data_IF_158771400475
#
_entry.id   IF_158771400475
#
_cell.length_a   1.000
_cell.length_b   1.000
_cell.length_c   1.000
_cell.angle_alpha   90.00
_cell.angle_beta   90.00
_cell.angle_gamma   90.00
#
_symmetry.space_group_name_H-M   'P 1'
#
loop_
_entity.id
_entity.type
_entity.pdbx_description
1 polymer ?
#
# COMPACT_ATOMS: atom_id res chain seq x y z
N UNK A 1 1.28 -1.17 0.32
CA UNK A 1 -0.02 -1.14 -0.53
C UNK A 1 -0.27 0.32 0.15
N UNK A 2 -0.32 1.08 -0.53
CA UNK A 2 -1.45 2.61 0.34
C UNK A 2 -2.57 2.83 -0.32
N UNK A 3 -4.07 3.41 0.91
CA UNK A 3 -4.86 3.64 0.73
C UNK A 3 -5.04 5.20 0.83
N UNK A 4 -5.71 5.79 -0.09
CA UNK A 4 -5.86 7.07 -0.03
C UNK A 4 -7.31 7.67 0.18
N UNK A 5 -7.70 8.71 0.71
CA UNK A 5 -8.55 9.86 1.15
C UNK A 5 -8.41 10.88 1.11
N UNK A 6 -9.76 11.55 0.70
CA UNK A 6 -9.55 13.29 1.31
C UNK A 6 -9.79 13.03 3.17
N UNK A 7 -8.90 14.03 3.72
CA UNK A 7 -8.86 14.19 4.97
C UNK A 7 -10.14 14.55 5.58
N UNK A 8 -11.38 14.86 5.04
CA UNK A 8 -12.51 14.94 5.23
C UNK A 8 -13.61 13.64 5.20
N UNK A 9 -13.01 12.61 4.20
CA UNK A 9 -13.54 11.67 4.18
C UNK A 9 -12.93 10.38 5.49
N UNK A 10 -11.37 10.93 5.75
CA UNK A 10 -10.72 10.28 6.80
C UNK A 10 -11.52 10.22 7.99
N UNK A 11 -11.65 11.49 8.47
CA UNK A 11 -12.49 11.86 9.43
C UNK A 11 -14.07 11.25 9.59
N UNK A 12 -14.60 11.43 8.44
CA UNK A 12 -16.06 11.05 8.23
C UNK A 12 -16.03 9.45 8.60
N UNK A 13 -15.19 8.70 8.39
CA UNK A 13 -15.43 6.92 8.68
C UNK A 13 -14.31 6.83 8.86
N UNK A 14 -13.60 7.53 10.23
CA UNK A 14 -12.59 6.87 11.30
C UNK A 14 -13.21 6.00 11.72
N UNK A 15 -13.93 5.51 12.21
CA UNK A 15 -14.49 4.24 12.74
C UNK A 15 -14.63 2.46 11.94
N UNK A 16 -14.57 3.13 10.60
CA UNK A 16 -14.82 2.45 9.77
C UNK A 16 -13.62 1.89 9.29
N UNK A 17 -12.67 2.85 9.05
CA UNK A 17 -10.93 2.87 9.00
C UNK A 17 -10.39 1.82 9.92
N UNK A 18 -10.83 2.16 11.33
CA UNK A 18 -10.45 1.35 12.46
C UNK A 18 -10.23 -0.30 12.20
N UNK A 19 -11.43 -0.57 11.50
CA UNK A 19 -11.86 -1.86 10.66
C UNK A 19 -11.21 -2.07 9.74
N UNK A 20 -11.10 -1.89 8.67
CA UNK A 20 -11.08 -1.97 7.53
C UNK A 20 -9.61 -2.05 7.24
N UNK A 21 -8.43 -1.13 7.61
CA UNK A 21 -7.23 -0.80 7.76
C UNK A 21 -6.65 -2.17 8.27
N UNK A 22 -7.36 -2.97 9.16
CA UNK A 22 -6.29 -3.97 9.87
C UNK A 22 -7.16 -5.44 8.79
N UNK A 23 -7.72 -5.80 8.25
CA UNK A 23 -8.39 -6.42 7.34
C UNK A 23 -7.47 -6.56 6.49
N UNK A 24 -7.38 -5.25 6.20
CA UNK A 24 -6.65 -5.24 4.21
C UNK A 24 -5.26 -5.62 4.79
N UNK A 25 -4.79 -5.45 6.11
CA UNK A 25 -2.97 -5.56 6.62
C UNK A 25 -3.19 -7.11 6.46
N UNK A 26 -4.57 -7.72 7.15
CA UNK A 26 -3.96 -9.12 7.20
C UNK A 26 -4.32 -10.03 5.57
N UNK A 27 -5.35 -9.32 5.04
CA UNK A 27 -5.48 -9.82 3.57
C UNK A 27 -4.23 -9.60 2.44
N UNK A 28 -3.01 -8.51 2.92
CA UNK A 28 -1.61 -9.00 2.29
C UNK A 28 -1.26 -9.42 2.82
N UNK A 29 -0.89 -9.73 4.03
CA UNK A 29 -0.11 -11.03 4.69
C UNK A 29 -0.50 -12.36 4.19
N UNK A 30 -2.08 -12.35 4.07
CA UNK A 30 -2.60 -14.25 3.53
C UNK A 30 -2.22 -14.58 2.76
N UNK A 31 -2.28 -12.70 1.47
CA UNK A 31 -1.94 -12.92 -0.07
C UNK A 31 -0.27 -13.54 -0.31
N UNK A 32 0.27 -13.26 0.90
CA UNK A 32 1.44 -13.35 0.61
C UNK A 32 2.27 -14.89 0.63
N UNK A 33 1.32 -14.68 1.97
CA UNK A 33 1.36 -16.59 2.39
C UNK A 33 0.91 -17.84 1.62
N UNK A 34 -0.25 -17.30 0.85
CA UNK A 34 -1.19 -17.90 -0.25
C UNK A 34 -1.88 -17.69 -1.15
N UNK A 35 -1.32 -17.07 -2.54
CA UNK A 35 -1.68 -16.23 -3.15
C UNK A 35 -2.54 -16.69 -4.29
N UNK A 36 -2.79 -17.97 -5.02
CA UNK A 36 -3.22 -18.54 -5.37
C UNK A 36 -4.78 -18.46 -5.54
N UNK A 37 -5.15 -18.68 -4.78
CA UNK A 37 -6.82 -18.56 -4.81
C UNK A 37 -6.94 -16.66 -5.16
N UNK A 38 -6.32 -16.01 -4.49
CA UNK A 38 -6.48 -14.70 -5.17
C UNK A 38 -5.77 -14.10 -6.27
N UNK A 39 -4.95 -14.91 -6.82
CA UNK A 39 -4.54 -14.28 -8.52
C UNK A 39 -5.57 -14.95 -9.33
N UNK A 40 -6.03 -16.30 -8.99
CA UNK A 40 -7.36 -16.74 -9.67
C UNK A 40 -8.26 -15.67 -9.59
N UNK A 41 -8.64 -15.18 -8.99
CA UNK A 41 -9.77 -13.87 -8.61
C UNK A 41 -9.55 -12.60 -9.45
N UNK A 42 -8.19 -12.34 -9.28
CA UNK A 42 -7.57 -11.44 -10.21
C UNK A 42 -8.05 -11.49 -11.42
N UNK A 43 -7.23 -12.64 -11.75
CA UNK A 43 -7.59 -12.80 -13.29
C UNK A 43 -8.53 -13.07 -13.95
N UNK A 44 -9.58 -13.53 -13.40
CA UNK A 44 -10.90 -13.41 -13.52
C UNK A 44 -11.90 -12.09 -13.63
N UNK A 45 -11.36 -11.52 -12.65
CA UNK A 45 -11.82 -9.98 -12.40
C UNK A 45 -11.46 -9.28 -13.74
N UNK A 46 -10.11 -9.00 -14.02
CA UNK A 46 -9.68 -8.37 -15.62
C UNK A 46 -9.99 -9.04 -16.58
N UNK A 47 -10.51 -10.25 -16.97
CA UNK A 47 -11.19 -11.04 -18.36
C UNK A 47 -12.55 -9.75 -17.80
N UNK A 48 -13.15 -10.07 -16.74
CA UNK A 48 -14.81 -9.65 -16.50
C UNK A 48 -14.68 -7.89 -17.00
N UNK A 49 -13.75 -7.38 -16.08
CA UNK A 49 -13.83 -5.66 -16.20
C UNK A 49 -13.61 -5.49 -18.01
N UNK A 50 -13.49 -6.07 -18.96
CA UNK A 50 -12.94 -6.27 -20.56
C UNK A 50 -11.83 -4.81 -20.18
N UNK A 51 -10.90 -5.54 -19.54
CA UNK A 51 -9.65 -4.33 -19.80
C UNK A 51 -8.83 -4.23 -20.61
N UNK A 52 -8.39 -3.32 -20.88
CA UNK A 52 -7.63 -3.07 -22.41
C UNK A 52 -6.51 -3.58 -22.57
N UNK A 53 -5.82 -4.30 -21.39
CA UNK A 53 -4.62 -4.95 -20.83
C UNK A 53 -4.87 -6.49 -20.62
N UNK A 54 -4.47 -7.80 -21.07
CA UNK A 54 -4.33 -9.16 -20.55
C UNK A 54 -3.08 -9.38 -19.14
N UNK A 55 -3.69 -9.90 -18.10
CA UNK A 55 -3.15 -10.20 -17.10
C UNK A 55 -3.73 -11.69 -16.81
N UNK A 56 -2.43 -12.17 -16.61
CA UNK A 56 -2.54 -13.92 -16.78
C UNK A 56 -1.73 -14.31 -15.33
N UNK A 57 -1.78 -15.77 -15.14
CA UNK A 57 -1.45 -16.38 -14.01
C UNK A 57 -0.20 -16.08 -13.52
N UNK A 58 0.63 -16.26 -15.01
CA UNK A 58 1.77 -16.44 -14.51
C UNK A 58 2.40 -15.16 -14.57
N UNK A 59 2.07 -14.22 -15.21
CA UNK A 59 2.31 -12.52 -15.13
C UNK A 59 2.17 -12.22 -13.31
N UNK A 60 1.45 -12.93 -13.05
CA UNK A 60 0.66 -12.66 -11.94
C UNK A 60 1.84 -12.88 -10.67
N UNK A 61 2.32 -14.64 -10.71
CA UNK A 61 3.26 -14.95 -9.91
C UNK A 61 4.24 -14.80 -10.25
N UNK A 62 5.02 -14.61 -11.45
CA UNK A 62 6.18 -13.76 -11.52
C UNK A 62 6.19 -12.16 -11.35
N UNK A 63 5.36 -11.44 -11.13
CA UNK A 63 5.08 -10.05 -10.41
C UNK A 63 5.25 -10.38 -8.93
N UNK A 64 4.90 -11.47 -8.15
CA UNK A 64 5.31 -11.35 -6.88
C UNK A 64 6.31 -12.22 -6.31
N UNK A 65 6.99 -12.78 -7.22
CA UNK A 65 8.25 -13.49 -7.14
C UNK A 65 9.35 -12.48 -7.22
N UNK A 66 8.83 -11.48 -8.16
CA UNK A 66 9.95 -9.92 -7.98
C UNK A 66 9.71 -9.13 -6.55
N UNK A 67 8.38 -9.21 -6.56
CA UNK A 67 8.09 -7.83 -5.44
C UNK A 67 8.43 -8.54 -4.06
N UNK A 68 9.16 -9.92 -3.87
CA UNK A 68 9.59 -10.92 -2.75
C UNK A 68 11.03 -10.75 -2.73
N UNK A 69 11.58 -10.86 -4.19
CA UNK A 69 12.77 -10.83 -4.27
C UNK A 69 13.77 -9.73 -4.34
N UNK A 70 13.16 -8.92 -4.51
CA UNK A 70 13.48 -7.71 -4.49
C UNK A 70 13.31 -6.82 -3.17
N UNK A 71 12.27 -7.13 -2.07
CA UNK A 71 12.06 -6.61 -0.99
C UNK A 71 11.32 -5.12 -0.98
N UNK A 72 10.53 -5.28 -1.92
CA UNK A 72 9.50 -4.26 -2.75
C UNK A 72 8.32 -4.10 -1.32
N UNK A 73 8.02 -5.04 -0.70
CA UNK A 73 7.50 -5.70 0.05
C UNK A 73 7.88 -5.67 1.54
N UNK A 74 7.06 -5.08 2.87
CA UNK A 74 8.18 -5.69 3.98
C UNK A 74 7.27 -5.02 4.96
N UNK A 75 7.33 -5.32 6.24
CA UNK A 75 7.54 -4.15 7.75
C UNK A 75 8.10 -3.57 7.53
N UNK A 76 7.86 -1.88 7.34
CA UNK A 76 8.89 -0.74 8.10
C UNK A 76 9.47 -0.97 9.03
N UNK A 77 10.32 0.13 9.33
CA UNK A 77 10.78 0.79 10.83
C UNK A 77 9.93 0.11 11.89
N UNK A 78 8.04 0.62 11.65
CA UNK A 78 7.85 0.57 12.63
C UNK A 78 7.18 -0.85 12.67
N UNK A 79 7.27 -2.29 12.14
CA UNK A 79 7.07 -3.45 12.25
C UNK A 79 5.60 -3.83 11.72
N UNK A 80 4.96 -3.19 11.18
CA UNK A 80 3.25 -3.05 11.18
C UNK A 80 3.48 -3.46 9.27
N UNK A 81 2.78 -3.87 8.61
CA UNK A 81 2.85 -4.11 7.25
C UNK A 81 2.21 -2.97 6.78
N UNK A 82 2.30 -2.49 5.55
CA UNK A 82 1.78 -0.98 5.11
C UNK A 82 1.76 0.14 5.84
N UNK A 83 2.57 0.26 6.97
CA UNK A 83 2.81 1.45 7.82
C UNK A 83 4.06 2.46 6.64
N UNK A 84 3.96 3.91 7.12
CA UNK A 84 4.79 4.93 6.79
C UNK A 84 5.86 4.72 7.51
N UNK A 85 6.66 5.44 6.67
CA UNK A 85 8.46 5.61 7.33
C UNK A 85 8.44 7.03 7.20
N UNK A 86 8.43 7.78 8.45
CA UNK A 86 8.34 9.53 8.51
C UNK A 86 9.79 10.17 7.89
N UNK A 87 10.58 9.27 7.60
CA UNK A 87 11.92 9.37 7.23
C UNK A 87 12.08 9.73 5.55
N UNK A 88 11.85 8.36 5.40
CA UNK A 88 11.11 8.02 3.99
C UNK A 88 10.64 8.76 3.30
N UNK A 89 9.21 9.34 3.60
CA UNK A 89 8.37 9.95 3.38
C UNK A 89 8.51 11.39 3.14
N UNK A 90 9.47 11.93 4.08
CA UNK A 90 10.06 13.54 4.26
C UNK A 90 11.28 13.39 3.24
N UNK A 91 12.15 12.84 3.14
CA UNK A 91 13.30 12.09 2.04
C UNK A 91 12.14 12.53 0.72
N UNK A 92 11.67 11.69 0.31
CA UNK A 92 10.59 11.84 -0.95
C UNK A 92 9.83 12.98 -0.92
N UNK A 93 9.68 13.88 -0.11
CA UNK A 93 8.80 14.86 -0.53
C UNK A 93 9.57 16.29 -0.80
N UNK A 94 11.31 16.28 -0.29
CA UNK A 94 12.33 16.65 -0.59
C UNK A 94 12.95 16.75 -2.16
N UNK A 95 12.73 15.62 -2.31
CA UNK A 95 13.44 15.07 -4.14
C UNK A 95 12.48 15.82 -4.68
N UNK A 96 10.88 15.56 -4.57
CA UNK A 96 9.62 16.03 -5.52
C UNK A 96 9.51 17.40 -5.27
N UNK A 97 9.97 18.02 -4.49
CA UNK A 97 9.86 19.49 -4.42
C UNK A 97 10.88 19.96 -5.42
N UNK A 98 12.54 19.13 -5.39
CA UNK A 98 13.73 19.81 -6.44
C UNK A 98 13.20 19.19 -7.39
N UNK A 99 12.27 18.69 -8.23
CA UNK A 99 12.23 18.27 -9.77
C UNK A 99 10.94 19.15 -9.68
N UNK A 100 10.10 19.28 -9.07
CA UNK A 100 8.82 19.97 -8.94
C UNK A 100 8.53 21.29 -8.28
N UNK A 101 9.53 22.33 -8.62
CA UNK A 101 9.43 24.10 -7.42
C UNK A 101 8.29 24.17 -7.88
N UNK A 102 6.99 24.26 -8.84
CA UNK A 102 6.13 25.74 -9.55
C UNK A 102 5.02 24.58 -9.29
N UNK A 103 4.76 23.28 -8.69
CA UNK A 103 3.85 22.53 -8.38
C UNK A 103 3.73 21.82 -7.11
N UNK A 104 4.92 22.34 -5.96
CA UNK A 104 4.65 21.73 -4.32
C UNK A 104 4.79 22.81 -3.73
N UNK A 105 3.93 22.63 -2.85
CA UNK A 105 3.85 23.71 -1.32
C UNK A 105 5.24 23.08 -0.93
N UNK A 106 5.45 24.32 0.05
CA UNK A 106 6.78 24.61 -0.16
C UNK A 106 6.42 24.07 1.72
N UNK A 107 5.23 24.51 2.14
CA UNK A 107 4.17 24.54 3.55
C UNK A 107 4.27 23.04 3.49
N UNK A 108 4.12 22.32 2.75
CA UNK A 108 3.60 20.71 3.15
C UNK A 108 4.38 19.53 3.83
N UNK A 109 3.98 19.06 4.68
CA UNK A 109 4.80 18.07 5.74
C UNK A 109 4.40 17.03 5.44
N UNK A 110 5.13 16.42 5.46
CA UNK A 110 5.29 14.25 5.76
C UNK A 110 3.95 13.97 6.44
N UNK A 111 4.10 14.41 7.44
CA UNK A 111 2.49 14.31 8.42
C UNK A 111 1.09 14.76 7.66
N UNK A 112 1.37 15.24 6.57
CA UNK A 112 0.04 15.70 6.25
C UNK A 112 -0.23 15.21 5.06
N UNK A 113 0.63 14.42 4.59
CA UNK A 113 0.31 13.31 3.65
C UNK A 113 0.07 11.60 4.04
N UNK A 114 0.59 10.92 4.78
CA UNK A 114 0.27 9.50 5.54
C UNK A 114 0.24 9.78 7.04
N UNK A 115 -0.44 9.02 7.39
CA UNK A 115 -1.09 8.86 8.72
C UNK A 115 -1.15 7.16 8.61
N UNK A 116 0.00 6.56 9.89
CA UNK A 116 -0.18 5.21 10.20
C UNK A 116 -1.14 4.80 11.57
N UNK A 117 -2.17 6.18 11.91
CA UNK A 117 -3.64 6.04 12.91
C UNK A 117 -4.48 4.68 13.12
N UNK A 118 -4.36 4.19 11.80
CA UNK A 118 -5.31 3.08 11.67
C UNK A 118 -4.43 1.68 11.69
N UNK A 119 -3.38 1.49 11.89
CA UNK A 119 -2.73 0.21 11.33
C UNK A 119 -2.70 -0.45 12.94
N UNK A 120 -2.92 -1.78 12.67
CA UNK A 120 -2.59 -2.96 13.78
C UNK A 120 -1.21 -3.63 13.42
N UNK A 121 -0.21 -3.00 15.23
CA UNK A 121 1.25 -3.31 15.15
C UNK A 121 1.69 -4.56 15.01
N UNK A 122 0.51 -5.21 15.51
CA UNK A 122 0.86 -6.74 15.23
C UNK A 122 0.47 -7.46 13.79
N UNK A 123 -0.01 -7.06 13.14
CA UNK A 123 -0.08 -7.60 11.96
C UNK A 123 1.24 -6.73 11.00
N UNK A 124 2.40 -8.30 10.99
CA UNK A 124 3.65 -7.66 10.48
C UNK A 124 4.11 -8.73 9.43
N UNK A 125 4.65 -8.37 8.42
CA UNK A 125 5.10 -10.17 7.23
C UNK A 125 6.50 -10.41 7.91
N UNK A 126 6.64 -12.19 8.03
CA UNK A 126 7.86 -12.34 8.34
C UNK A 126 8.77 -11.88 7.79
N UNK A 127 10.38 -11.77 8.59
CA UNK A 127 11.51 -11.50 7.78
C UNK A 127 11.60 -12.76 7.12
#
# INVERSE_FOLDING_TARGET
>A
MSVSATSDQIARNEKCLQILIPALQQAMKDFLNSPESAIARIVDAARQFNSMWSYSPDQARAALDIILNDGLIGSETSGAVGSFDPQRTSEFLQTFRQSFPDVTDSALTADQLVTNEFLDASISLQP
#
